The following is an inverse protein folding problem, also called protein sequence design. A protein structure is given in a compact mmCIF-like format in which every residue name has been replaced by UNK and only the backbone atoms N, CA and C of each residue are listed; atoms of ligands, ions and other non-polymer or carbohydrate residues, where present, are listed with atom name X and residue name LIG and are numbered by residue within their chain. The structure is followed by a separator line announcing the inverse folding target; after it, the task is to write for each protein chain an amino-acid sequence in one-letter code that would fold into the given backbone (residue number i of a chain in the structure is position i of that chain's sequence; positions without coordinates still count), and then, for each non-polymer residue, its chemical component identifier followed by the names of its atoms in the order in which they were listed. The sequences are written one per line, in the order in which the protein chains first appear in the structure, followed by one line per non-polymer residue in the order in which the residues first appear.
data_IF_896028951947
#
_entry.id   IF_896028951947
#
_cell.length_a   1.000
_cell.length_b   1.000
_cell.length_c   1.000
_cell.angle_alpha   90.00
_cell.angle_beta   90.00
_cell.angle_gamma   90.00
#
_symmetry.space_group_name_H-M   'P 1'
#
loop_
_entity.id
_entity.type
_entity.pdbx_description
1 polymer ?
#
# COMPACT_ATOMS: atom_id res chain seq x y z
N UNK A 1 -3.80 3.99 -34.93
CA UNK A 1 -2.90 4.72 -34.58
C UNK A 1 -4.63 4.98 -33.26
N UNK A 2 -5.13 4.76 -33.79
CA UNK A 2 -6.68 5.20 -32.35
C UNK A 2 -6.61 3.95 -31.22
N UNK A 3 -6.84 2.78 -31.93
CA UNK A 3 -6.47 1.57 -30.59
C UNK A 3 -5.58 1.28 -29.63
N UNK A 4 -4.30 1.95 -29.76
CA UNK A 4 -3.12 1.71 -29.00
C UNK A 4 -3.37 2.72 -27.70
N UNK A 5 -3.61 3.92 -28.07
CA UNK A 5 -4.41 5.03 -27.19
C UNK A 5 -5.28 4.70 -26.16
N UNK A 6 -6.14 3.39 -26.86
CA UNK A 6 -7.22 3.40 -26.40
C UNK A 6 -6.60 2.20 -25.18
N UNK A 7 -5.81 1.32 -25.24
CA UNK A 7 -5.24 0.15 -23.95
C UNK A 7 -4.39 0.76 -23.19
N UNK A 8 -3.51 2.16 -24.09
CA UNK A 8 -3.14 2.30 -22.70
C UNK A 8 -3.70 3.29 -21.22
N UNK A 9 -4.53 4.08 -22.28
CA UNK A 9 -5.62 4.69 -21.75
C UNK A 9 -6.28 3.56 -20.39
N UNK A 10 -6.73 2.34 -20.88
CA UNK A 10 -7.34 0.95 -19.96
C UNK A 10 -6.66 0.28 -19.21
N UNK A 11 -5.27 0.89 -19.68
CA UNK A 11 -4.23 0.16 -18.07
C UNK A 11 -3.37 1.21 -17.69
N UNK A 12 -3.44 2.22 -17.98
CA UNK A 12 -3.08 3.95 -16.70
C UNK A 12 -4.42 3.75 -16.07
N UNK A 13 -5.93 3.86 -16.39
CA UNK A 13 -6.89 3.75 -15.28
C UNK A 13 -7.26 2.68 -15.07
N UNK A 14 -6.96 1.12 -15.40
CA UNK A 14 -7.06 0.14 -14.52
C UNK A 14 -5.68 0.14 -13.05
N UNK A 15 -4.79 0.25 -13.73
CA UNK A 15 -3.36 0.28 -12.79
C UNK A 15 -4.13 1.65 -11.62
N UNK A 16 -4.63 2.46 -11.55
CA UNK A 16 -5.22 3.53 -10.87
C UNK A 16 -5.89 3.03 -9.78
N UNK A 17 -7.03 2.31 -10.29
CA UNK A 17 -8.42 1.96 -10.12
C UNK A 17 -8.17 0.85 -8.75
N UNK A 18 -7.11 -0.29 -9.04
CA UNK A 18 -6.33 -1.53 -8.32
C UNK A 18 -5.84 -1.07 -7.09
N UNK A 19 -5.37 -0.01 -6.90
CA UNK A 19 -4.69 0.80 -6.06
C UNK A 19 -5.90 1.40 -5.26
N UNK A 20 -6.76 2.25 -5.67
CA UNK A 20 -7.99 2.70 -4.92
C UNK A 20 -8.54 1.73 -4.22
N UNK A 21 -8.56 1.05 -4.76
CA UNK A 21 -10.25 -0.22 -4.65
C UNK A 21 -9.09 -1.22 -2.87
N UNK A 22 -8.07 -1.25 -3.21
CA UNK A 22 -7.60 -1.87 -2.43
C UNK A 22 -7.02 -1.06 -1.11
N UNK A 23 -6.72 0.02 -1.24
CA UNK A 23 -6.01 1.30 -0.18
C UNK A 23 -7.20 1.67 0.55
N UNK A 24 -8.70 2.17 -0.05
CA UNK A 24 -9.32 3.24 0.55
C UNK A 24 -10.14 2.91 1.52
N UNK A 25 -10.24 1.13 1.73
CA UNK A 25 -11.28 0.41 2.42
C UNK A 25 -10.59 0.48 4.01
N UNK A 26 -9.34 0.02 3.84
CA UNK A 26 -8.24 0.12 4.84
C UNK A 26 -7.89 1.59 5.15
N UNK A 27 -7.97 2.31 5.01
CA UNK A 27 -7.58 3.52 5.38
C UNK A 27 -9.18 4.53 6.18
N UNK A 28 -10.30 3.85 5.38
CA UNK A 28 -11.44 4.23 6.10
C UNK A 28 -11.63 3.26 7.60
N UNK A 29 -11.11 1.75 7.62
CA UNK A 29 -11.54 1.03 8.98
C UNK A 29 -10.37 1.80 9.75
N UNK A 30 -9.39 2.31 9.63
CA UNK A 30 -8.21 2.59 10.20
C UNK A 30 -8.92 3.98 11.04
N UNK A 31 -9.23 4.84 10.30
CA UNK A 31 -10.02 5.82 10.55
C UNK A 31 -11.09 5.62 11.44
N UNK A 32 -12.08 5.22 11.14
CA UNK A 32 -13.05 4.73 11.61
C UNK A 32 -12.95 3.95 13.24
N UNK A 33 -12.05 3.35 13.64
CA UNK A 33 -11.48 2.92 14.84
C UNK A 33 -10.71 4.02 15.75
N UNK A 34 -10.06 4.82 15.00
CA UNK A 34 -9.85 6.06 15.55
C UNK A 34 -10.70 6.57 16.48
N UNK A 35 -12.10 7.14 15.45
CA UNK A 35 -13.13 7.63 15.89
C UNK A 35 -13.33 6.92 16.86
N UNK A 36 -14.34 5.70 16.86
CA UNK A 36 -14.41 5.24 17.91
C UNK A 36 -14.29 4.93 19.02
N UNK A 37 -12.67 4.52 19.12
CA UNK A 37 -11.82 5.18 20.10
C UNK A 37 -11.83 6.44 21.22
N UNK A 38 -12.02 7.27 20.16
CA UNK A 38 -12.06 8.24 20.68
C UNK A 38 -13.29 8.85 21.46
N UNK A 39 -14.32 8.48 21.08
CA UNK A 39 -15.92 8.90 21.53
C UNK A 39 -15.85 7.91 22.59
N UNK A 40 -15.01 6.82 23.04
CA UNK A 40 -15.30 5.63 23.95
C UNK A 40 -14.43 6.03 25.02
N UNK A 41 -13.44 7.06 24.66
CA UNK A 41 -12.75 7.40 25.66
C UNK A 41 -13.30 8.80 26.45
N UNK A 42 -13.92 9.36 25.63
CA UNK A 42 -14.78 10.41 26.32
C UNK A 42 -15.93 9.75 26.99
N UNK A 43 -16.24 8.99 26.45
CA UNK A 43 -17.64 8.71 27.64
C UNK A 43 -17.54 7.75 28.57
N UNK A 44 -16.10 7.39 29.21
CA UNK A 44 -15.99 6.33 29.95
C UNK A 44 -15.58 7.76 30.95
N UNK A 45 -16.60 7.12 32.27
CA UNK A 45 -16.23 7.80 33.19
C UNK A 45 -14.22 6.95 34.28
N UNK A 46 -14.16 5.70 33.77
CA UNK A 46 -12.92 5.39 33.85
C UNK A 46 -11.74 4.97 33.01
N UNK A 47 -10.92 5.20 33.24
CA UNK A 47 -9.57 5.24 32.16
C UNK A 47 -9.61 3.43 31.90
N UNK A 48 -10.39 3.39 30.75
CA UNK A 48 -9.87 2.09 29.76
C UNK A 48 -8.66 1.68 29.24
N UNK A 49 -8.46 0.40 29.34
CA UNK A 49 -6.77 -0.05 29.39
C UNK A 49 -6.22 0.44 28.41
N UNK A 50 -5.33 1.44 28.04
CA UNK A 50 -4.46 2.06 27.23
C UNK A 50 -4.02 0.83 25.98
N UNK A 51 -4.64 0.84 25.13
CA UNK A 51 -4.13 -0.07 24.05
C UNK A 51 -2.89 0.40 23.65
N UNK A 52 -1.92 -0.54 23.84
CA UNK A 52 -0.35 -0.17 24.00
C UNK A 52 0.21 0.75 23.03
N UNK A 53 1.20 1.67 22.96
CA UNK A 53 1.55 2.48 21.81
C UNK A 53 2.56 1.82 20.70
N UNK A 54 1.48 1.21 20.32
CA UNK A 54 1.79 0.52 18.82
C UNK A 54 2.63 1.77 18.07
N UNK A 55 3.92 1.70 18.06
CA UNK A 55 4.80 2.75 17.68
C UNK A 55 4.82 3.63 16.51
N UNK A 56 4.63 4.91 16.53
CA UNK A 56 4.60 5.73 15.21
C UNK A 56 4.07 5.25 13.97
N UNK A 57 2.47 4.94 14.52
CA UNK A 57 1.81 4.76 12.94
C UNK A 57 2.33 5.07 11.73
N UNK A 58 3.51 4.45 10.81
CA UNK A 58 3.65 4.74 9.87
C UNK A 58 2.66 4.96 8.57
N UNK A 59 3.04 6.47 7.80
CA UNK A 59 1.62 6.91 7.02
C UNK A 59 1.00 6.29 5.90
N UNK A 60 -0.07 5.41 5.83
CA UNK A 60 -0.38 4.71 5.34
C UNK A 60 -1.54 5.48 4.54
N UNK A 61 -1.60 5.76 3.66
CA UNK A 61 -1.83 6.68 2.60
C UNK A 61 -1.96 5.91 1.36
N UNK A 62 -2.71 6.36 -0.25
CA UNK A 62 -2.59 6.07 -1.32
C UNK A 62 -1.35 6.10 -1.88
N UNK A 63 -0.70 6.64 -1.41
CA UNK A 63 0.47 6.67 -2.31
C UNK A 63 1.84 6.11 -0.94
N UNK A 64 1.78 5.97 0.19
CA UNK A 64 2.57 5.57 1.12
C UNK A 64 2.12 4.42 1.72
N UNK A 65 2.80 3.61 2.32
CA UNK A 65 4.44 3.55 2.05
C UNK A 65 4.87 2.98 0.72
N UNK A 66 6.07 3.25 0.39
CA UNK A 66 6.31 3.37 -1.48
C UNK A 66 6.95 2.21 -1.29
N UNK A 67 6.69 1.26 -2.14
CA UNK A 67 6.90 0.16 -2.31
C UNK A 67 7.88 -0.32 -1.87
N UNK A 68 8.88 -1.47 -0.96
CA UNK A 68 10.56 -1.26 -0.89
C UNK A 68 10.36 -3.23 -0.73
N UNK A 69 11.42 -3.45 -0.59
CA UNK A 69 12.00 -4.79 -1.06
C UNK A 69 11.77 -5.45 0.74
N UNK A 70 11.22 -6.74 0.83
CA UNK A 70 11.38 -7.29 2.04
C UNK A 70 12.55 -7.78 2.76
N UNK A 71 13.51 -7.67 2.08
CA UNK A 71 14.61 -8.87 2.16
C UNK A 71 15.91 -7.27 2.73
N UNK A 72 15.59 -6.36 1.91
CA UNK A 72 17.12 -5.10 1.76
C UNK A 72 16.04 -3.60 2.11
N UNK A 73 14.81 -3.85 2.38
CA UNK A 73 14.47 -2.78 2.26
C UNK A 73 14.34 -1.20 1.56
N UNK A 74 15.22 -1.78 0.43
CA UNK A 74 15.34 -0.73 -0.16
C UNK A 74 14.45 -0.47 -1.07
N UNK A 75 14.01 1.38 -1.28
CA UNK A 75 13.08 1.72 -2.02
C UNK A 75 13.02 1.17 -3.68
N UNK A 76 11.72 0.42 -3.82
CA UNK A 76 11.18 0.06 -5.40
C UNK A 76 10.93 1.51 -6.00
N UNK A 77 12.20 1.16 -7.06
CA UNK A 77 11.97 2.18 -7.70
C UNK A 77 10.71 2.64 -9.10
N UNK A 78 10.05 3.42 -9.37
CA UNK A 78 8.53 3.53 -10.17
C UNK A 78 8.67 3.04 -11.23
N UNK A 79 10.06 2.98 -11.68
CA UNK A 79 9.66 2.03 -13.26
C UNK A 79 9.77 0.59 -12.76
N UNK A 80 10.20 0.00 -11.82
CA UNK A 80 10.44 -1.34 -11.50
C UNK A 80 8.79 -1.22 -10.84
N UNK A 81 8.00 -0.82 -10.31
CA UNK A 81 7.01 -1.06 -9.79
C UNK A 81 5.59 -1.21 -10.80
N UNK A 82 5.72 -1.01 -11.93
CA UNK A 82 5.32 -1.47 -13.00
C UNK A 82 4.63 -2.62 -13.34
N UNK A 83 3.04 -3.07 -13.01
CA UNK A 83 2.90 -4.53 -12.22
C UNK A 83 3.30 -5.86 -13.71
N UNK A 84 3.48 -5.47 -14.68
CA UNK A 84 3.71 -6.36 -15.73
C UNK A 84 5.33 -6.08 -16.20
N UNK A 85 5.44 -4.78 -16.31
CA UNK A 85 6.76 -4.62 -17.35
C UNK A 85 7.91 -4.65 -16.32
N UNK A 86 7.86 -3.92 -15.23
CA UNK A 86 8.87 -4.25 -14.08
C UNK A 86 8.98 -5.38 -13.75
N UNK A 87 7.89 -6.43 -13.48
CA UNK A 87 8.38 -7.88 -13.10
C UNK A 87 8.89 -8.56 -13.79
N UNK A 88 8.02 -8.66 -15.26
CA UNK A 88 9.15 -8.91 -16.43
C UNK A 88 10.49 -8.87 -16.35
N UNK A 89 10.88 -7.27 -16.41
CA UNK A 89 12.35 -7.02 -16.46
C UNK A 89 13.30 -7.89 -15.36
N UNK A 90 12.60 -7.42 -13.95
CA UNK A 90 13.11 -7.86 -13.07
C UNK A 90 13.33 -9.62 -12.71
N UNK A 91 12.33 -10.14 -13.87
CA UNK A 91 12.09 -11.43 -13.60
C UNK A 91 12.01 -11.81 -12.07
N UNK A 92 10.58 -11.32 -11.25
CA UNK A 92 10.16 -11.37 -10.10
C UNK A 92 11.48 -11.14 -9.17
N UNK A 93 12.62 -10.49 -9.12
CA UNK A 93 13.16 -9.86 -8.17
C UNK A 93 13.71 -9.17 -7.77
N UNK A 94 14.43 -8.63 -6.40
CA UNK A 94 14.98 -7.50 -6.31
C UNK A 94 15.75 -6.63 -7.13
N UNK A 95 15.58 -5.49 -7.52
CA UNK A 95 17.17 -4.71 -8.00
C UNK A 95 18.26 -4.40 -7.79
N UNK A 96 18.38 -4.23 -6.32
CA UNK A 96 19.27 -4.34 -5.07
C UNK A 96 19.89 -5.33 -4.74
N UNK A 97 19.37 -6.99 -4.08
CA UNK A 97 19.70 -7.51 -3.56
C UNK A 97 19.20 -8.99 -3.99
N UNK A 98 18.93 -8.75 -5.54
CA UNK A 98 18.25 -10.19 -6.16
C UNK A 98 17.56 -11.23 -5.69
N UNK A 99 17.15 -10.60 -4.07
CA UNK A 99 16.15 -11.49 -3.41
C UNK A 99 14.75 -11.67 -3.95
N UNK A 100 14.24 -12.76 -4.12
CA UNK A 100 12.93 -12.62 -4.95
C UNK A 100 11.65 -12.26 -4.01
N UNK A 101 10.99 -11.83 -5.36
CA UNK A 101 10.07 -10.96 -4.98
C UNK A 101 8.51 -12.01 -4.46
N UNK A 102 8.14 -12.18 -3.32
CA UNK A 102 7.29 -13.09 -3.57
C UNK A 102 5.83 -12.71 -3.99
N UNK A 103 5.09 -13.72 -5.15
CA UNK A 103 3.46 -13.46 -6.07
C UNK A 103 2.92 -13.22 -5.18
N UNK A 104 2.49 -13.42 -4.19
CA UNK A 104 1.59 -13.15 -2.86
C UNK A 104 2.47 -11.49 -2.20
N UNK A 105 1.86 -10.63 -2.49
CA UNK A 105 2.60 -9.69 -1.38
C UNK A 105 1.45 -10.00 0.22
N UNK A 106 1.44 -9.19 0.92
CA UNK A 106 1.01 -9.90 2.08
C UNK A 106 -0.61 -8.76 1.94
#
# INVERSE_FOLDING_TARGET
MLPGLGVLLGLLIGSFLNVVIYRLPVMLDRDWRQQCAALLADSAATPAPQAAPKGEAEPFDLIRPRSACLSCKTPIKARHNVPVLGWLWLRGRCAACQATIPVRYP
#
